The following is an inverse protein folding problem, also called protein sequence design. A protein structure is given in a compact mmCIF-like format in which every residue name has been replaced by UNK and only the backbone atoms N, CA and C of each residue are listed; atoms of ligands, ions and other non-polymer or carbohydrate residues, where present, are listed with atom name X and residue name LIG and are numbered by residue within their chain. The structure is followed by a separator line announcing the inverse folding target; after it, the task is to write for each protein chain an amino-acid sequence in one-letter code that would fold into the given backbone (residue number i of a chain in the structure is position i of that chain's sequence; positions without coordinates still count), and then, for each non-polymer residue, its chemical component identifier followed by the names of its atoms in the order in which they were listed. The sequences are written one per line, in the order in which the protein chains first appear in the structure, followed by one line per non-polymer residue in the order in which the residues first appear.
data_IF_337612019397
#
_entry.id   IF_337612019397
#
_cell.length_a   1.000
_cell.length_b   1.000
_cell.length_c   1.000
_cell.angle_alpha   90.00
_cell.angle_beta   90.00
_cell.angle_gamma   90.00
#
_symmetry.space_group_name_H-M   'P 1'
#
loop_
_entity.id
_entity.type
_entity.pdbx_description
1 polymer ?
#
# COMPACT_ATOMS: atom_id res chain seq x y z
N UNK A 1 49.99 -25.34 -39.22
CA UNK A 1 49.05 -25.83 -38.44
C UNK A 1 49.60 -25.51 -37.42
N UNK A 2 48.34 -24.38 -36.61
CA UNK A 2 48.33 -23.97 -35.33
C UNK A 2 47.92 -24.36 -34.24
N UNK A 3 47.86 -25.55 -33.53
CA UNK A 3 47.26 -26.14 -32.98
C UNK A 3 47.25 -25.45 -31.32
N UNK A 4 46.51 -24.21 -31.09
CA UNK A 4 45.50 -23.49 -29.97
C UNK A 4 45.43 -24.49 -28.54
N UNK A 5 46.33 -25.00 -28.27
CA UNK A 5 46.24 -25.82 -26.94
C UNK A 5 45.83 -24.86 -25.59
N UNK A 6 44.88 -24.19 -25.74
CA UNK A 6 43.86 -23.27 -25.01
C UNK A 6 42.86 -23.99 -24.29
N UNK A 7 42.45 -25.28 -24.63
CA UNK A 7 41.44 -26.41 -23.70
C UNK A 7 41.86 -26.80 -22.66
N UNK A 8 43.16 -26.98 -22.73
CA UNK A 8 43.34 -28.19 -21.53
C UNK A 8 44.17 -27.29 -19.78
N UNK A 9 44.17 -26.22 -20.10
CA UNK A 9 45.08 -25.17 -18.60
C UNK A 9 44.11 -25.82 -17.84
N UNK A 10 44.31 -25.87 -16.60
CA UNK A 10 43.67 -26.13 -15.18
C UNK A 10 42.37 -24.83 -14.83
N UNK A 11 43.19 -23.85 -15.49
CA UNK A 11 41.96 -22.43 -15.63
C UNK A 11 41.08 -22.35 -16.48
N UNK A 12 40.74 -23.05 -17.66
CA UNK A 12 39.89 -23.56 -18.79
C UNK A 12 38.85 -24.37 -18.52
N UNK A 13 39.43 -25.50 -17.57
CA UNK A 13 38.64 -26.61 -17.22
C UNK A 13 37.62 -25.95 -15.64
N UNK A 14 38.39 -25.37 -14.88
CA UNK A 14 37.66 -24.53 -13.94
C UNK A 14 36.41 -23.13 -14.24
N UNK A 15 36.68 -23.11 -15.23
CA UNK A 15 36.11 -21.63 -15.85
C UNK A 15 35.04 -22.91 -16.67
N UNK A 16 35.12 -23.45 -17.18
CA UNK A 16 34.11 -24.69 -18.52
C UNK A 16 33.08 -25.06 -16.97
N UNK A 17 33.42 -25.67 -16.21
CA UNK A 17 32.97 -25.86 -14.54
C UNK A 17 31.68 -25.04 -14.07
N UNK A 18 32.53 -23.89 -14.10
CA UNK A 18 31.85 -22.45 -13.29
C UNK A 18 30.46 -22.13 -14.22
N UNK A 19 30.72 -22.45 -15.77
CA UNK A 19 30.10 -21.97 -17.03
C UNK A 19 28.71 -23.17 -16.68
N UNK A 20 29.15 -23.92 -16.80
CA UNK A 20 28.30 -25.37 -16.61
C UNK A 20 27.56 -25.22 -15.24
N UNK A 21 28.11 -24.60 -14.19
CA UNK A 21 27.11 -24.81 -12.88
C UNK A 21 25.74 -23.42 -13.22
N UNK A 22 26.55 -22.66 -14.08
CA UNK A 22 25.54 -21.34 -14.20
C UNK A 22 24.31 -21.27 -15.19
N UNK A 23 24.83 -22.50 -16.03
CA UNK A 23 23.82 -22.59 -16.89
C UNK A 23 23.24 -23.77 -16.71
N UNK A 24 23.21 -24.33 -15.86
CA UNK A 24 22.45 -25.58 -15.15
C UNK A 24 21.75 -24.50 -13.63
N UNK A 25 22.01 -23.84 -13.20
CA UNK A 25 21.27 -22.76 -12.18
C UNK A 25 20.39 -22.26 -12.95
N UNK A 26 20.44 -21.51 -14.35
CA UNK A 26 19.76 -20.67 -15.18
C UNK A 26 18.51 -21.86 -15.74
N UNK A 27 18.94 -23.03 -16.03
CA UNK A 27 18.14 -23.69 -16.68
C UNK A 27 16.41 -24.47 -15.14
N UNK A 28 17.32 -24.35 -14.02
CA UNK A 28 16.08 -24.64 -13.06
C UNK A 28 15.98 -23.32 -12.95
N UNK A 29 15.80 -22.13 -12.82
CA UNK A 29 14.76 -21.01 -12.45
C UNK A 29 14.02 -20.73 -13.64
N UNK A 30 14.65 -21.08 -14.88
CA UNK A 30 14.15 -20.60 -15.98
C UNK A 30 12.58 -21.65 -16.12
N UNK A 31 12.70 -22.91 -15.60
CA UNK A 31 12.03 -23.69 -15.37
C UNK A 31 10.80 -23.43 -14.26
N UNK A 32 11.26 -23.11 -12.66
CA UNK A 32 10.82 -22.86 -11.52
C UNK A 32 9.99 -21.68 -11.94
N UNK A 33 10.45 -20.57 -13.01
CA UNK A 33 10.18 -18.93 -13.47
C UNK A 33 7.99 -19.90 -14.51
N UNK A 34 8.57 -20.94 -15.28
CA UNK A 34 7.78 -21.11 -16.12
C UNK A 34 6.34 -21.64 -15.55
N UNK A 35 6.47 -22.42 -14.21
CA UNK A 35 5.90 -23.43 -13.66
C UNK A 35 4.89 -22.31 -12.60
N UNK A 36 5.06 -20.89 -12.20
CA UNK A 36 4.27 -20.08 -11.98
C UNK A 36 2.85 -19.60 -12.64
N UNK A 37 2.00 -19.53 -12.04
CA UNK A 37 0.26 -19.24 -12.50
C UNK A 37 0.75 -17.58 -12.19
N UNK A 38 0.85 -16.83 -13.36
CA UNK A 38 1.24 -15.32 -12.74
C UNK A 38 -0.41 -14.57 -13.02
N UNK A 39 -0.74 -13.72 -12.04
CA UNK A 39 -1.65 -13.49 -12.10
C UNK A 39 -1.19 -11.73 -11.89
N UNK A 40 -2.08 -10.73 -12.87
CA UNK A 40 -1.74 -9.19 -13.14
C UNK A 40 -3.02 -9.00 -12.72
N UNK A 41 -3.09 -7.93 -11.43
CA UNK A 41 -4.01 -7.02 -11.56
C UNK A 41 -4.17 -5.81 -12.13
N UNK A 42 -5.06 -5.77 -12.65
CA UNK A 42 -5.55 -3.89 -13.40
C UNK A 42 -6.30 -3.76 -13.04
N UNK A 43 -6.75 -2.42 -13.28
CA UNK A 43 -7.84 -1.23 -12.81
C UNK A 43 -7.36 0.11 -12.52
N UNK A 44 -8.52 0.63 -12.71
CA UNK A 44 -8.18 2.31 -12.12
C UNK A 44 -7.64 2.63 -11.21
N UNK A 45 -7.02 3.95 -10.87
CA UNK A 45 -6.90 4.12 -9.22
C UNK A 45 -7.89 4.09 -8.12
N UNK A 46 -7.41 3.38 -7.33
CA UNK A 46 -8.41 3.16 -6.08
C UNK A 46 -9.50 2.29 -6.63
N UNK A 47 -9.50 1.00 -7.42
CA UNK A 47 -10.58 0.48 -7.52
C UNK A 47 -9.79 -0.63 -6.77
N UNK A 48 -9.69 -0.68 -5.91
CA UNK A 48 -8.72 -2.06 -4.64
C UNK A 48 -8.15 -3.13 -5.34
N UNK A 49 -7.56 -2.75 -5.95
CA UNK A 49 -6.28 -3.68 -6.90
C UNK A 49 -5.49 -4.37 -5.40
N UNK A 50 -4.91 -3.47 -5.10
CA UNK A 50 -4.06 -3.47 -3.53
C UNK A 50 -5.06 -4.32 -2.68
N UNK A 51 -6.23 -3.66 -2.28
CA UNK A 51 -6.80 -4.13 -1.31
C UNK A 51 -7.18 -6.10 -1.46
N UNK A 52 -7.32 -6.27 -2.88
CA UNK A 52 -7.19 -7.85 -3.37
C UNK A 52 -5.99 -8.57 -3.02
N UNK A 53 -4.70 -7.21 -3.66
CA UNK A 53 -3.54 -8.33 -3.24
C UNK A 53 -2.95 -8.46 -1.52
N UNK A 54 -3.26 -7.43 -0.65
CA UNK A 54 -3.26 -7.65 0.44
C UNK A 54 -4.16 -8.33 0.91
N UNK A 55 -5.31 -9.06 0.53
CA UNK A 55 -6.24 -10.36 0.81
C UNK A 55 -5.41 -11.75 0.82
N UNK A 56 -4.72 -11.31 -0.85
CA UNK A 56 -3.76 -12.80 -1.22
C UNK A 56 -2.73 -12.70 0.00
N UNK A 57 -1.82 -11.67 0.32
CA UNK A 57 -1.16 -12.17 1.53
C UNK A 57 -1.65 -12.07 2.75
N UNK A 58 -2.44 -12.01 3.25
CA UNK A 58 -3.41 -12.42 4.49
C UNK A 58 -3.57 -14.61 4.48
N UNK A 59 -4.26 -14.64 3.23
CA UNK A 59 -4.74 -16.09 3.19
C UNK A 59 -4.11 -16.91 2.67
N UNK A 60 -2.91 -16.44 1.94
CA UNK A 60 -1.89 -17.56 1.09
C UNK A 60 -0.10 -17.16 1.94
N UNK A 61 0.14 -15.99 2.07
CA UNK A 61 1.31 -15.82 2.55
C UNK A 61 1.59 -15.92 4.07
N UNK A 62 2.56 -14.88 4.75
CA UNK A 62 3.06 -15.02 5.73
C UNK A 62 2.10 -13.66 6.81
N UNK A 63 1.13 -13.01 5.63
CA UNK A 63 0.33 -12.48 6.57
C UNK A 63 1.17 -11.35 6.98
N UNK A 64 0.68 -10.09 8.31
CA UNK A 64 1.61 -8.61 8.20
C UNK A 64 1.94 -8.84 9.71
N UNK A 65 3.40 -9.09 9.88
CA UNK A 65 4.25 -9.45 11.22
C UNK A 65 3.39 -7.77 11.80
N UNK A 66 4.24 -7.98 13.31
CA UNK A 66 3.98 -6.50 13.99
C UNK A 66 4.56 -5.62 13.67
N UNK A 67 6.41 -6.19 13.67
CA UNK A 67 6.71 -5.05 12.80
C UNK A 67 6.20 -4.17 12.02
N UNK A 68 6.27 -4.68 10.89
CA UNK A 68 5.59 -4.01 9.61
C UNK A 68 3.82 -3.30 9.87
N UNK A 69 3.20 -3.94 10.28
CA UNK A 69 2.38 -3.28 10.93
C UNK A 69 2.37 -1.98 12.07
N UNK A 70 3.61 -1.86 12.97
CA UNK A 70 4.19 -0.55 13.48
C UNK A 70 4.06 0.59 12.40
N UNK A 71 5.32 -0.25 11.47
CA UNK A 71 5.61 0.50 10.08
C UNK A 71 4.29 1.66 9.38
N UNK A 72 3.12 1.21 9.80
CA UNK A 72 2.37 1.52 8.90
C UNK A 72 1.43 2.56 9.31
N UNK A 73 1.33 2.58 10.72
CA UNK A 73 1.39 3.65 11.75
C UNK A 73 1.28 5.18 11.81
N UNK A 74 2.16 5.54 11.12
CA UNK A 74 2.49 7.06 10.46
C UNK A 74 1.61 6.75 9.15
N UNK A 75 1.47 6.17 8.46
CA UNK A 75 0.69 6.36 7.41
C UNK A 75 -0.88 6.65 7.60
N UNK A 76 -1.39 5.95 8.52
CA UNK A 76 -3.17 6.31 9.35
C UNK A 76 -2.77 7.43 9.80
N UNK A 77 -2.08 8.11 10.50
CA UNK A 77 -2.26 9.13 10.81
C UNK A 77 -2.45 10.05 10.17
N UNK A 78 -1.31 10.01 9.03
CA UNK A 78 -1.48 10.83 7.99
C UNK A 78 -2.81 11.01 7.10
N UNK A 79 -3.49 9.65 6.83
CA UNK A 79 -4.65 9.07 6.35
C UNK A 79 -6.11 10.33 6.99
N UNK A 80 -5.65 10.10 8.05
CA UNK A 80 -7.12 10.54 9.69
C UNK A 80 -6.92 11.99 9.26
N UNK A 81 -5.49 13.01 9.14
CA UNK A 81 -5.12 14.32 9.34
C UNK A 81 -5.64 14.79 7.89
N UNK A 82 -5.32 14.06 6.99
CA UNK A 82 -5.70 14.51 5.57
C UNK A 82 -7.31 15.09 5.58
N UNK A 83 -7.91 13.46 6.20
CA UNK A 83 -9.66 13.32 6.04
C UNK A 83 -9.98 14.53 7.04
N UNK A 84 -9.92 14.65 8.16
CA UNK A 84 -10.14 15.65 8.63
C UNK A 84 -10.38 17.09 8.74
N UNK A 85 -9.10 17.23 8.01
CA UNK A 85 -8.32 18.67 7.16
C UNK A 85 -9.65 18.83 6.06
N UNK A 86 -9.96 18.12 5.36
CA UNK A 86 -10.83 18.23 4.25
C UNK A 86 -12.21 18.24 4.43
N UNK A 87 -12.59 17.90 5.38
CA UNK A 87 -13.92 18.05 6.21
C UNK A 87 -14.31 19.28 6.73
N UNK A 88 -13.08 19.61 7.13
CA UNK A 88 -13.57 21.24 7.87
C UNK A 88 -13.38 21.61 6.66
N UNK A 89 -12.35 22.28 5.48
CA UNK A 89 -12.38 23.16 4.56
C UNK A 89 -13.92 22.84 3.79
N UNK A 90 -14.17 21.41 3.37
CA UNK A 90 -15.33 21.50 2.81
C UNK A 90 -16.74 22.15 3.63
N UNK A 91 -16.53 21.84 4.96
CA UNK A 91 -17.90 22.47 5.81
C UNK A 91 -17.77 24.40 5.76
N UNK A 92 -16.22 24.43 5.91
CA UNK A 92 -16.39 25.84 5.74
C UNK A 92 -17.11 26.35 4.32
N UNK A 93 -16.62 25.61 3.12
CA UNK A 93 -17.16 26.06 1.97
C UNK A 93 -19.01 26.25 1.90
N UNK A 94 -19.04 25.11 2.76
CA UNK A 94 -20.76 25.70 2.45
C UNK A 94 -21.63 26.13 3.80
N UNK A 95 -20.46 27.23 4.48
CA UNK A 95 -20.90 28.15 5.62
C UNK A 95 -21.75 27.30 6.55
N UNK A 96 -21.11 25.72 6.58
CA UNK A 96 -21.48 24.86 8.15
C UNK A 96 -20.94 25.83 9.41
N UNK A 97 -21.22 26.66 9.95
CA UNK A 97 -21.03 27.15 10.84
C UNK A 97 -21.18 26.35 12.33
N UNK A 98 -20.27 26.35 13.26
CA UNK A 98 -20.71 26.25 14.60
C UNK A 98 -20.23 24.72 15.26
N UNK A 99 -20.49 24.50 16.80
CA UNK A 99 -19.71 23.44 17.77
C UNK A 99 -18.12 23.35 17.71
N UNK A 100 -17.81 24.07 17.30
CA UNK A 100 -16.05 23.84 17.55
C UNK A 100 -15.70 25.52 17.33
N UNK A 101 -14.68 25.76 18.32
CA UNK A 101 -14.18 26.94 18.08
C UNK A 101 -13.39 27.37 17.19
N UNK A 102 -12.94 28.47 17.25
CA UNK A 102 -11.54 29.03 16.25
C UNK A 102 -10.73 28.19 16.79
N UNK A 103 -9.90 27.79 18.33
CA UNK A 103 -9.47 27.99 18.72
C UNK A 103 -9.33 25.64 18.55
N UNK A 104 -10.10 25.50 18.13
CA UNK A 104 -10.23 23.65 18.25
C UNK A 104 -9.78 23.30 16.58
N UNK A 105 -10.56 24.77 15.89
CA UNK A 105 -9.69 24.74 14.18
C UNK A 105 -8.97 24.91 14.49
N UNK A 106 -7.94 25.85 14.32
CA UNK A 106 -6.21 26.21 14.78
C UNK A 106 -5.65 25.04 15.18
N UNK A 107 -5.70 24.67 16.24
CA UNK A 107 -5.82 23.33 16.63
C UNK A 107 -5.33 22.30 16.05
N UNK A 108 -6.36 21.54 15.13
CA UNK A 108 -6.12 20.87 14.71
C UNK A 108 -5.24 21.12 13.16
N UNK A 109 -5.54 21.69 12.67
CA UNK A 109 -4.77 22.69 11.07
C UNK A 109 -3.49 23.14 11.56
N UNK A 110 -2.98 23.51 13.26
CA UNK A 110 -1.41 23.57 13.74
C UNK A 110 -1.37 22.30 13.75
N UNK A 111 -1.99 20.97 13.80
CA UNK A 111 -1.21 19.78 13.73
C UNK A 111 -0.85 19.60 12.17
N UNK A 112 0.73 20.10 12.13
CA UNK A 112 2.03 20.54 11.11
C UNK A 112 2.40 19.51 10.98
N UNK A 113 2.38 18.50 9.37
CA UNK A 113 3.37 18.05 8.69
C UNK A 113 4.20 18.52 8.50
N UNK A 114 5.58 18.03 9.22
CA UNK A 114 6.55 18.35 9.42
C UNK A 114 6.85 17.64 7.66
N UNK A 115 8.36 18.41 6.83
CA UNK A 115 8.40 18.35 5.83
C UNK A 115 9.26 16.36 6.13
N UNK A 116 9.86 15.86 7.05
CA UNK A 116 10.23 15.20 7.44
C UNK A 116 9.36 14.20 8.83
N UNK A 117 8.53 14.81 9.41
CA UNK A 117 7.63 14.58 10.68
C UNK A 117 6.23 13.74 10.17
N UNK A 118 6.43 12.19 10.60
CA UNK A 118 5.38 11.82 10.02
C UNK A 118 4.23 12.43 11.52
N UNK A 119 2.88 12.98 10.92
CA UNK A 119 2.19 13.77 12.33
C UNK A 119 1.52 12.37 13.22
N UNK A 120 2.23 12.34 14.07
CA UNK A 120 1.80 11.61 15.44
C UNK A 120 0.66 12.14 15.86
N UNK A 121 -0.43 11.05 15.95
CA UNK A 121 -1.61 11.64 16.93
C UNK A 121 -1.23 11.54 17.94
N UNK A 122 -1.42 11.66 19.18
CA UNK A 122 -1.32 11.57 20.23
C UNK A 122 -3.07 11.74 21.22
N UNK A 123 -3.26 11.06 22.41
CA UNK A 123 -4.57 11.20 23.39
C UNK A 123 -5.19 12.13 22.92
N UNK A 124 -3.73 13.57 23.04
CA UNK A 124 -5.04 15.20 22.66
C UNK A 124 -5.37 15.10 21.59
N UNK A 125 -4.78 14.90 20.74
CA UNK A 125 -5.38 15.53 19.03
C UNK A 125 -6.14 14.09 18.67
N UNK A 126 -6.26 12.69 19.27
CA UNK A 126 -7.34 12.09 18.98
C UNK A 126 -8.89 12.70 19.87
N UNK A 127 -8.95 13.01 20.89
CA UNK A 127 -9.87 13.94 21.63
C UNK A 127 -10.63 15.05 20.90
N UNK A 128 -9.62 15.45 20.22
CA UNK A 128 -9.98 17.19 19.05
C UNK A 128 -10.60 16.22 18.56
N UNK A 129 -10.30 15.81 17.78
CA UNK A 129 -10.62 14.80 16.17
C UNK A 129 -12.08 14.47 16.81
N UNK A 130 -12.41 13.87 18.02
CA UNK A 130 -13.44 12.99 18.41
C UNK A 130 -14.47 13.89 18.04
N UNK A 131 -14.18 15.18 18.75
CA UNK A 131 -14.90 16.41 19.12
C UNK A 131 -15.48 17.07 17.52
N UNK A 132 -14.57 16.81 16.86
CA UNK A 132 -14.74 17.67 15.40
C UNK A 132 -15.53 16.79 14.64
N UNK A 133 -15.10 15.52 14.72
CA UNK A 133 -16.38 14.41 14.00
C UNK A 133 -17.56 14.35 14.60
N UNK A 134 -17.82 14.36 15.75
CA UNK A 134 -19.25 14.43 16.42
C UNK A 134 -20.13 15.50 15.99
N UNK A 135 -19.22 16.61 15.57
CA UNK A 135 -20.12 18.12 15.06
C UNK A 135 -20.81 18.02 13.63
N UNK A 136 -22.02 18.76 14.00
CA UNK A 136 -22.76 19.04 12.72
C UNK A 136 -22.30 19.43 11.91
N UNK A 137 -21.76 20.46 11.50
CA UNK A 137 -21.21 20.68 10.35
C UNK A 137 -19.89 19.28 9.89
N UNK A 138 -19.10 18.79 10.73
CA UNK A 138 -18.29 17.35 9.80
C UNK A 138 -19.28 16.75 9.52
N UNK A 139 -20.24 16.37 10.39
CA UNK A 139 -21.50 15.42 10.00
C UNK A 139 -21.66 15.64 9.00
N UNK A 140 -22.59 16.96 8.33
CA UNK A 140 -23.46 17.45 7.06
C UNK A 140 -21.68 17.40 6.28
N UNK A 141 -20.88 17.80 6.29
CA UNK A 141 -20.34 18.04 5.13
C UNK A 141 -19.61 16.60 4.72
N UNK A 142 -19.85 15.22 5.63
CA UNK A 142 -19.48 13.39 5.68
C UNK A 142 -20.49 13.20 4.54
N UNK A 143 -22.08 13.36 5.55
CA UNK A 143 -23.17 13.01 4.26
C UNK A 143 -23.12 13.56 2.57
N UNK A 144 -22.35 14.80 2.39
CA UNK A 144 -21.92 15.26 0.98
C UNK A 144 -20.70 14.84 0.25
N UNK A 145 -19.64 13.76 1.09
CA UNK A 145 -18.68 13.00 0.77
C UNK A 145 -18.27 13.02 -0.75
N UNK A 146 -19.13 12.84 -1.55
CA UNK A 146 -19.30 12.19 -2.82
C UNK A 146 -18.67 13.71 -3.57
N UNK A 147 -18.80 15.05 -3.10
CA UNK A 147 -18.36 16.16 -3.72
C UNK A 147 -17.37 16.49 -3.80
N UNK A 148 -16.54 16.24 -2.60
CA UNK A 148 -15.16 16.14 -3.04
C UNK A 148 -14.14 15.11 -2.65
N UNK A 149 -12.38 15.36 -2.69
CA UNK A 149 -11.92 13.83 -2.75
C UNK A 149 -12.03 13.54 -0.70
N UNK A 150 -12.41 12.56 -0.17
CA UNK A 150 -11.69 12.04 1.28
C UNK A 150 -12.30 10.60 0.36
N UNK A 151 -11.09 9.80 1.08
CA UNK A 151 -11.25 8.50 1.77
C UNK A 151 -12.60 8.17 2.43
N UNK A 152 -13.19 7.30 1.54
CA UNK A 152 -14.22 6.46 2.42
C UNK A 152 -13.95 5.17 3.74
N UNK A 153 -12.95 5.07 4.10
CA UNK A 153 -12.03 4.60 5.05
C UNK A 153 -12.12 5.44 6.01
N UNK A 154 -12.20 6.97 5.97
CA UNK A 154 -11.64 7.68 7.14
C UNK A 154 -12.62 7.49 7.94
N UNK A 155 -14.15 7.44 7.90
CA UNK A 155 -15.16 6.91 8.96
C UNK A 155 -14.82 5.86 10.11
N UNK A 156 -14.26 4.80 9.49
CA UNK A 156 -14.23 3.80 10.18
C UNK A 156 -12.76 4.35 11.40
N UNK A 157 -11.97 5.17 11.21
CA UNK A 157 -10.51 5.54 11.99
C UNK A 157 -11.43 6.84 12.99
N UNK A 158 -12.17 7.43 12.16
CA UNK A 158 -12.72 8.69 13.63
C UNK A 158 -13.98 7.93 14.21
N UNK A 159 -14.01 7.04 13.82
CA UNK A 159 -15.30 6.22 14.61
C UNK A 159 -14.62 5.84 15.53
N UNK A 160 -13.74 4.80 15.71
CA UNK A 160 -12.25 4.78 16.61
C UNK A 160 -11.13 5.46 17.00
N UNK A 161 -11.20 6.75 16.88
CA UNK A 161 -9.98 7.49 17.17
C UNK A 161 -9.10 7.49 17.94
N UNK A 162 -9.48 7.19 19.36
CA UNK A 162 -9.13 6.72 20.04
C UNK A 162 -8.18 5.67 20.38
N UNK A 163 -8.19 4.86 20.13
CA UNK A 163 -7.56 3.20 19.74
C UNK A 163 -6.26 4.18 18.78
N UNK A 164 -6.71 4.62 17.94
CA UNK A 164 -5.63 5.26 16.44
C UNK A 164 -5.04 5.72 17.03
N UNK A 165 -5.52 6.94 17.90
CA UNK A 165 -4.51 8.02 18.81
C UNK A 165 -3.70 7.51 19.68
N UNK A 166 -4.02 6.10 20.32
CA UNK A 166 -3.57 5.82 21.53
C UNK A 166 -1.58 5.27 21.48
N UNK A 167 -0.96 6.02 22.35
CA UNK A 167 0.56 5.62 22.52
C UNK A 167 0.90 4.23 22.35
N UNK A 168 0.11 3.05 22.75
CA UNK A 168 0.15 1.14 22.43
C UNK A 168 -0.73 1.07 21.20
N UNK A 169 -1.29 2.09 20.41
CA UNK A 169 -1.99 1.59 18.78
C UNK A 169 -1.03 0.46 17.80
N UNK A 170 -1.16 -0.97 17.84
CA UNK A 170 -0.83 -1.33 16.58
C UNK A 170 -1.70 -1.49 15.70
N UNK A 171 -1.41 -1.06 14.08
CA UNK A 171 -3.03 -1.11 13.08
C UNK A 171 -3.54 -2.58 13.21
N UNK A 172 -4.53 -2.86 12.96
CA UNK A 172 -5.30 -4.16 12.45
C UNK A 172 -4.89 -4.39 11.29
N UNK A 173 -5.26 -5.47 11.33
CA UNK A 173 -5.67 -6.36 10.03
C UNK A 173 -6.33 -5.50 8.75
N UNK A 174 -7.49 -5.54 9.39
CA UNK A 174 -8.60 -4.22 8.79
C UNK A 174 -8.37 -2.79 8.28
N UNK A 175 -7.51 -2.09 9.45
CA UNK A 175 -6.72 -1.15 9.43
C UNK A 175 -5.89 -1.05 8.12
N UNK A 176 -5.01 -1.98 7.90
CA UNK A 176 -4.15 -2.50 7.14
C UNK A 176 -5.31 -2.18 5.37
N UNK A 177 -6.29 -2.70 5.53
CA UNK A 177 -7.07 -3.37 3.94
C UNK A 177 -7.84 -1.63 3.72
N UNK A 178 -8.03 -1.05 5.07
CA UNK A 178 -8.56 0.51 4.53
C UNK A 178 -7.42 1.41 4.63
N UNK A 179 -6.50 1.33 4.84
CA UNK A 179 -5.12 2.50 4.67
C UNK A 179 -5.14 2.68 3.06
N UNK A 180 -5.09 3.65 2.80
CA UNK A 180 -5.49 4.21 0.94
C UNK A 180 -4.02 4.64 0.77
N UNK A 181 -2.50 3.71 0.62
CA UNK A 181 -1.55 4.45 0.57
C UNK A 181 -1.44 3.86 -1.55
N UNK A 182 -0.92 5.22 -2.03
CA UNK A 182 -0.85 5.35 -3.60
C UNK A 182 0.43 4.25 -4.07
N UNK A 183 -0.24 3.17 -4.90
CA UNK A 183 0.68 1.88 -4.90
C UNK A 183 1.82 3.07 -5.94
N UNK A 184 2.56 2.95 -6.00
CA UNK A 184 3.72 3.27 -6.82
C UNK A 184 4.85 2.11 -7.40
N UNK A 185 5.24 2.03 -8.77
CA UNK A 185 5.79 0.79 -9.57
C UNK A 185 4.93 -0.38 -9.83
N UNK A 186 5.59 -1.50 -9.15
CA UNK A 186 5.12 -2.73 -9.37
C UNK A 186 5.43 -3.74 -8.52
N UNK A 187 4.47 -4.45 -7.88
CA UNK A 187 4.64 -5.28 -6.58
C UNK A 187 4.14 -6.70 -7.08
N UNK A 188 5.63 -7.93 -7.06
CA UNK A 188 5.39 -8.56 -7.14
C UNK A 188 5.65 -9.59 -6.01
N UNK A 189 4.71 -10.91 -5.76
CA UNK A 189 4.75 -11.64 -4.73
C UNK A 189 4.41 -12.74 -5.10
N UNK A 190 5.28 -14.19 -4.96
CA UNK A 190 5.13 -14.96 -5.23
C UNK A 190 4.62 -15.83 -3.96
N UNK A 191 3.63 -16.71 -3.93
CA UNK A 191 2.85 -17.58 -3.22
C UNK A 191 2.27 -19.07 -3.33
N UNK A 192 2.30 -20.06 -2.48
CA UNK A 192 1.49 -21.39 -2.91
C UNK A 192 -0.03 -21.30 -2.50
N UNK A 193 -0.91 -21.52 -3.52
CA UNK A 193 -2.36 -21.51 -3.49
C UNK A 193 -2.26 -23.14 -3.85
N UNK A 194 -2.89 -24.21 -2.83
CA UNK A 194 -3.65 -24.93 -2.76
C UNK A 194 -2.48 -25.99 -3.87
N UNK A 195 -1.48 -25.59 -2.93
CA UNK A 195 0.03 -26.68 -3.50
C UNK A 195 0.63 -26.21 -5.33
N UNK A 196 -0.17 -25.31 -5.20
CA UNK A 196 0.19 -24.60 -6.83
C UNK A 196 1.17 -23.51 -7.06
N UNK A 197 2.54 -22.89 -7.16
CA UNK A 197 3.19 -21.92 -7.24
C UNK A 197 2.32 -20.63 -8.22
N UNK A 198 1.65 -19.30 -7.73
CA UNK A 198 1.42 -18.67 -8.02
C UNK A 198 2.07 -17.19 -8.05
N UNK A 199 2.44 -16.46 -8.79
CA UNK A 199 2.80 -14.81 -8.69
C UNK A 199 1.99 -13.83 -9.24
N UNK A 200 1.50 -13.11 -7.65
CA UNK A 200 0.44 -12.10 -8.30
C UNK A 200 1.18 -11.05 -7.98
N UNK A 201 0.57 -9.94 -8.99
CA UNK A 201 1.18 -8.70 -9.34
C UNK A 201 0.39 -7.81 -9.26
N UNK A 202 0.66 -6.53 -8.18
CA UNK A 202 -0.02 -5.45 -8.54
C UNK A 202 0.55 -4.26 -8.90
N UNK A 203 -0.17 -3.22 -9.85
CA UNK A 203 0.62 -2.12 -10.33
C UNK A 203 0.09 -1.13 -10.06
N UNK A 204 0.60 -0.12 -10.27
CA UNK A 204 -0.14 1.51 -9.50
C UNK A 204 -0.75 1.65 -10.81
N UNK A 205 -2.60 2.32 -10.49
CA UNK A 205 -3.68 2.42 -11.36
C UNK A 205 -3.43 3.81 -12.06
N UNK A 206 -2.63 4.58 -11.22
CA UNK A 206 -3.27 5.94 -11.43
C UNK A 206 -2.23 6.38 -13.24
N UNK A 207 -2.71 7.20 -13.86
CA UNK A 207 -2.48 7.59 -15.61
C UNK A 207 -1.01 7.23 -15.14
N UNK A 208 0.00 8.19 -14.27
CA UNK A 208 1.35 8.17 -14.60
C UNK A 208 1.93 6.51 -14.45
N UNK A 209 1.64 5.92 -13.40
CA UNK A 209 1.88 4.42 -13.50
C UNK A 209 1.69 3.79 -14.51
N UNK A 210 0.98 4.00 -15.46
CA UNK A 210 0.22 3.02 -16.40
C UNK A 210 1.05 2.30 -17.31
N UNK A 211 2.19 3.38 -17.80
CA UNK A 211 3.31 3.34 -18.43
C UNK A 211 3.95 2.19 -18.16
N UNK A 212 3.88 1.76 -17.08
CA UNK A 212 4.95 0.70 -16.69
C UNK A 212 4.18 -0.94 -16.67
N UNK A 213 2.33 -0.56 -16.95
CA UNK A 213 2.21 -1.98 -17.19
C UNK A 213 2.60 -2.71 -18.19
N UNK A 214 3.31 -2.28 -19.47
CA UNK A 214 3.37 -3.24 -20.09
C UNK A 214 4.60 -4.20 -20.03
N UNK A 215 5.69 -3.66 -19.08
CA UNK A 215 6.57 -4.79 -18.72
C UNK A 215 5.62 -5.53 -17.82
N UNK A 216 4.53 -5.65 -17.39
CA UNK A 216 4.32 -6.79 -16.60
C UNK A 216 3.10 -7.84 -17.05
N UNK A 217 2.66 -7.79 -18.56
CA UNK A 217 2.66 -8.43 -19.27
C UNK A 217 3.17 -9.57 -19.75
N UNK A 218 4.12 -9.99 -19.98
CA UNK A 218 5.04 -11.07 -20.46
C UNK A 218 4.48 -12.01 -18.98
N UNK A 219 4.37 -13.67 -20.16
CA UNK A 219 3.89 -14.59 -19.54
C UNK A 219 3.47 -14.49 -18.44
N UNK A 220 2.21 -13.46 -18.52
CA UNK A 220 0.89 -13.76 -17.94
C UNK A 220 0.11 -14.63 -17.73
N UNK A 221 -1.16 -15.37 -17.17
CA UNK A 221 -1.57 -16.72 -17.07
C UNK A 221 -2.76 -15.84 -17.37
N UNK A 222 -3.21 -15.04 -16.25
CA UNK A 222 -4.81 -14.33 -16.85
C UNK A 222 -4.39 -12.96 -15.83
N UNK A 223 -5.45 -12.39 -16.26
CA UNK A 223 -5.74 -10.86 -15.60
C UNK A 223 -6.70 -10.56 -15.34
N UNK A 224 -6.85 -9.93 -13.59
CA UNK A 224 -7.82 -9.66 -12.87
C UNK A 224 -8.03 -8.32 -12.88
N UNK A 225 -9.41 -7.82 -13.89
CA UNK A 225 -10.02 -6.46 -13.92
C UNK A 225 -10.72 -5.89 -12.67
N UNK A 226 -9.90 -4.86 -12.14
CA UNK A 226 -11.16 -4.47 -11.28
C UNK A 226 -11.49 -3.17 -11.26
#
# INVERSE_FOLDING_TARGET
MGACSSSDSPMARREAERNRKIDEALAKAARAERSHIKLLLLGAGESGKSTIFKQFQILYGEGFSDDYRLQLKPSIHTMVLIGIHSLLDYAESLGLEGQYSQRELDAVRGIRKVPDDVGVLGPGEGALIRTLWESKPVQGAWDRKAQFQIAESNEHFFADIERVAAPSYVPTVDDILLLRIRTTGIIEQDMVIDGVPFRLVDVGGQRNERKKWIHCFDQVSAVLFV
#
